data_IF_686777385172
#
_entry.id   IF_686777385172
#
_cell.length_a   1.000
_cell.length_b   1.000
_cell.length_c   1.000
_cell.angle_alpha   90.00
_cell.angle_beta   90.00
_cell.angle_gamma   90.00
#
_symmetry.space_group_name_H-M   'P 1'
#
loop_
_entity.id
_entity.type
_entity.pdbx_description
1 polymer ?
#
# COMPACT_ATOMS: atom_id res chain seq x y z
N UNK A 1 -27.34 24.47 -18.51
CA UNK A 1 -28.02 23.83 -17.69
C UNK A 1 -26.50 23.31 -16.57
N UNK A 2 -26.62 24.40 -15.26
CA UNK A 2 -25.78 24.39 -14.77
C UNK A 2 -25.84 23.68 -13.23
N UNK A 3 -26.68 23.06 -13.71
CA UNK A 3 -27.75 22.31 -11.61
C UNK A 3 -26.56 21.05 -11.34
N UNK A 4 -25.79 20.90 -11.68
CA UNK A 4 -24.75 19.62 -11.69
C UNK A 4 -23.74 19.89 -10.99
N UNK A 5 -22.84 20.78 -11.26
CA UNK A 5 -21.84 21.52 -10.36
C UNK A 5 -21.79 21.89 -9.28
N UNK A 6 -23.02 22.24 -8.90
CA UNK A 6 -23.48 22.34 -7.56
C UNK A 6 -23.57 21.55 -6.72
N UNK A 7 -24.46 20.90 -6.95
CA UNK A 7 -24.79 19.45 -6.21
C UNK A 7 -23.20 18.76 -5.58
N UNK A 8 -22.22 18.35 -6.20
CA UNK A 8 -21.13 18.43 -6.50
C UNK A 8 -19.92 18.84 -5.19
N UNK A 9 -20.05 20.31 -5.19
CA UNK A 9 -19.48 20.60 -4.90
C UNK A 9 -20.15 21.02 -3.27
N UNK A 10 -21.37 20.98 -3.25
CA UNK A 10 -22.22 20.65 -1.61
C UNK A 10 -22.09 19.64 -0.69
N UNK A 11 -21.94 18.41 -1.57
CA UNK A 11 -21.93 17.22 -1.27
C UNK A 11 -20.08 17.42 -0.91
N UNK A 12 -19.03 17.66 -1.26
CA UNK A 12 -17.89 17.64 -0.86
C UNK A 12 -17.48 18.47 0.31
N UNK A 13 -18.11 19.44 0.35
CA UNK A 13 -17.55 20.28 1.75
C UNK A 13 -18.61 19.48 2.89
N UNK A 14 -19.78 19.29 2.94
CA UNK A 14 -20.39 18.40 3.53
C UNK A 14 -20.02 17.16 4.16
N UNK A 15 -19.32 16.16 3.17
CA UNK A 15 -17.81 14.94 3.45
C UNK A 15 -16.87 15.98 4.16
N UNK A 16 -16.42 17.02 3.95
CA UNK A 16 -15.13 17.32 4.52
C UNK A 16 -15.30 17.75 5.84
N UNK A 17 -16.64 18.98 5.68
CA UNK A 17 -17.23 18.76 7.51
C UNK A 17 -17.40 17.54 8.31
N UNK A 18 -18.37 16.93 7.99
CA UNK A 18 -18.66 15.41 8.70
C UNK A 18 -17.30 14.38 8.96
N UNK A 19 -15.86 14.74 8.05
CA UNK A 19 -14.86 14.69 8.24
C UNK A 19 -14.08 15.54 9.79
N UNK A 20 -14.25 16.72 9.46
CA UNK A 20 -14.15 17.31 11.06
C UNK A 20 -14.71 17.21 12.28
N UNK A 21 -16.16 17.05 11.98
CA UNK A 21 -16.95 16.57 12.82
C UNK A 21 -17.10 15.51 13.93
N UNK A 22 -16.09 14.38 13.41
CA UNK A 22 -16.67 13.53 13.46
C UNK A 22 -15.17 13.30 14.28
N UNK A 23 -15.33 13.93 15.70
CA UNK A 23 -14.62 14.36 16.93
C UNK A 23 -13.09 13.37 16.81
N UNK A 24 -11.67 14.02 16.84
CA UNK A 24 -10.32 13.03 17.38
C UNK A 24 -10.90 12.55 18.19
N UNK A 25 -11.01 10.79 17.56
CA UNK A 25 -10.26 9.96 18.32
C UNK A 25 -8.95 10.01 18.74
N UNK A 26 -8.64 9.71 20.02
CA UNK A 26 -7.75 9.95 20.71
C UNK A 26 -6.15 9.56 19.56
N UNK A 27 -5.63 11.10 19.30
CA UNK A 27 -4.25 10.73 19.11
C UNK A 27 -3.74 9.70 19.92
N UNK A 28 -3.18 9.01 19.29
CA UNK A 28 -2.43 7.85 20.32
C UNK A 28 -1.40 8.91 20.70
N UNK A 29 -0.70 9.19 22.11
CA UNK A 29 0.26 9.46 22.52
C UNK A 29 1.21 8.35 21.28
N UNK A 30 2.33 8.90 20.65
CA UNK A 30 3.03 8.67 19.73
C UNK A 30 3.64 7.42 20.63
N UNK A 31 3.63 6.35 20.50
CA UNK A 31 4.30 5.18 21.35
C UNK A 31 5.73 5.81 21.81
N UNK A 32 6.31 5.93 22.47
CA UNK A 32 7.58 6.81 22.87
C UNK A 32 8.17 6.09 22.04
N UNK A 33 9.33 7.30 21.35
CA UNK A 33 10.48 6.70 20.47
C UNK A 33 10.81 5.85 21.29
N UNK A 34 10.99 4.00 21.30
CA UNK A 34 11.96 3.57 21.91
C UNK A 34 13.58 4.31 20.92
N UNK A 35 14.31 4.71 21.56
CA UNK A 35 15.55 4.71 20.87
C UNK A 35 15.87 3.06 20.35
N UNK A 36 15.50 3.43 19.05
CA UNK A 36 15.64 2.00 17.80
C UNK A 36 16.80 1.80 17.91
N UNK A 37 17.32 0.59 18.02
CA UNK A 37 18.69 -0.42 18.14
C UNK A 37 18.86 -0.61 16.30
N UNK A 38 19.23 0.68 15.92
CA UNK A 38 19.27 0.26 14.35
C UNK A 38 20.17 -0.67 13.46
N UNK A 39 20.30 -1.94 14.54
CA UNK A 39 20.86 -3.59 14.38
C UNK A 39 19.80 -4.26 14.33
N UNK A 40 18.42 -4.29 14.67
CA UNK A 40 17.42 -5.11 14.68
C UNK A 40 16.42 -4.88 13.71
N UNK A 41 17.80 -6.04 12.99
CA UNK A 41 16.78 -6.67 11.27
C UNK A 41 15.95 -7.38 11.67
N UNK A 42 14.69 -7.35 11.93
CA UNK A 42 13.52 -8.01 11.70
C UNK A 42 13.52 -9.29 10.75
N UNK A 43 13.90 -10.44 10.75
CA UNK A 43 13.65 -11.44 9.55
C UNK A 43 12.35 -11.75 9.08
N UNK A 44 12.47 -11.66 7.86
CA UNK A 44 11.86 -12.30 6.52
C UNK A 44 11.28 -13.21 6.65
N UNK A 45 10.19 -13.42 7.36
CA UNK A 45 9.19 -14.77 7.03
C UNK A 45 8.37 -14.69 5.60
N UNK A 46 8.87 -15.11 4.34
CA UNK A 46 8.04 -15.26 3.40
C UNK A 46 7.00 -16.39 3.54
N UNK A 47 5.27 -16.11 3.07
CA UNK A 47 4.37 -16.86 2.94
C UNK A 47 4.66 -17.65 1.74
N UNK A 48 5.06 -19.14 2.44
CA UNK A 48 5.74 -20.05 1.33
C UNK A 48 3.88 -20.79 0.72
N UNK A 49 2.79 -20.13 1.55
CA UNK A 49 1.56 -20.39 0.46
C UNK A 49 1.19 -19.47 -0.74
N UNK A 50 1.75 -18.61 -0.50
CA UNK A 50 1.61 -17.22 -1.94
C UNK A 50 2.04 -18.38 -3.01
N UNK A 51 1.45 -17.95 -4.69
CA UNK A 51 2.27 -18.70 -5.91
C UNK A 51 3.47 -17.86 -5.76
N UNK A 52 4.34 -19.22 -6.99
CA UNK A 52 5.88 -18.51 -6.76
C UNK A 52 6.32 -17.16 -6.94
N UNK A 53 5.68 -16.73 -7.58
CA UNK A 53 5.70 -15.33 -8.61
C UNK A 53 5.19 -14.11 -7.25
N UNK A 54 4.88 -14.42 -6.05
CA UNK A 54 4.49 -13.55 -5.48
C UNK A 54 5.13 -13.74 -3.93
N UNK A 55 6.07 -13.10 -3.45
CA UNK A 55 6.62 -12.45 -2.34
C UNK A 55 5.91 -11.36 -1.06
N UNK A 56 5.25 -12.56 0.01
CA UNK A 56 4.83 -11.67 0.81
C UNK A 56 5.63 -11.70 2.33
N UNK A 57 5.94 -10.49 3.02
CA UNK A 57 6.67 -9.56 3.73
C UNK A 57 5.88 -9.39 5.21
N UNK A 58 5.43 -9.74 6.21
CA UNK A 58 4.87 -8.99 7.36
C UNK A 58 5.09 -8.31 8.44
N UNK A 59 7.05 -7.88 8.22
CA UNK A 59 7.51 -6.80 8.40
C UNK A 59 9.02 -6.53 7.95
N UNK A 60 9.06 -5.74 7.71
CA UNK A 60 10.40 -5.35 6.62
C UNK A 60 10.71 -4.12 7.19
N UNK A 61 12.07 -4.01 6.90
CA UNK A 61 12.66 -2.76 7.30
C UNK A 61 13.55 -2.73 6.01
N UNK A 62 13.31 -1.72 5.24
CA UNK A 62 13.45 -1.13 4.01
C UNK A 62 14.36 0.29 3.87
N UNK A 63 15.43 0.12 3.41
CA UNK A 63 16.50 1.31 3.63
C UNK A 63 16.15 2.90 4.73
N UNK A 64 15.55 2.09 5.88
CA UNK A 64 15.85 3.27 7.19
C UNK A 64 14.08 3.32 7.59
N UNK A 65 13.55 2.87 6.65
CA UNK A 65 11.95 2.76 6.31
C UNK A 65 11.14 1.53 7.17
N UNK A 66 10.41 2.12 8.13
CA UNK A 66 9.58 0.23 8.58
C UNK A 66 8.44 0.11 8.06
N UNK A 67 8.11 -1.01 7.51
CA UNK A 67 6.67 -1.30 6.98
C UNK A 67 6.43 -2.76 7.23
N UNK A 68 5.29 -2.33 7.95
CA UNK A 68 4.64 -3.38 8.96
C UNK A 68 4.25 -4.55 7.99
N UNK A 69 3.72 -4.43 6.67
CA UNK A 69 4.02 -5.68 5.25
C UNK A 69 4.03 -5.13 3.90
N UNK A 70 4.91 -5.79 3.37
CA UNK A 70 4.55 -5.73 1.90
C UNK A 70 4.18 -7.07 0.63
N UNK A 71 3.47 -6.71 0.04
CA UNK A 71 2.81 -8.14 -1.01
C UNK A 71 3.56 -8.08 -2.49
N UNK A 72 4.52 -8.49 -3.00
CA UNK A 72 4.80 -8.02 -4.16
C UNK A 72 4.89 -9.31 -5.22
N UNK A 73 4.27 -8.72 -6.47
CA UNK A 73 4.28 -9.42 -7.72
C UNK A 73 5.53 -9.40 -8.26
N UNK A 74 6.01 -10.47 -8.28
CA UNK A 74 7.17 -10.46 -9.67
C UNK A 74 7.22 -11.26 -10.25
N UNK A 75 7.93 -10.94 -11.45
CA UNK A 75 7.62 -12.26 -13.05
C UNK A 75 9.28 -12.61 -13.64
N UNK A 76 9.08 -13.16 -13.96
CA UNK A 76 10.89 -13.77 -14.70
C UNK A 76 10.63 -12.65 -16.12
N UNK A 77 11.70 -11.65 -16.10
CA UNK A 77 11.97 -10.78 -17.37
C UNK A 77 13.32 -10.99 -17.93
N UNK A 78 13.38 -12.45 -18.43
CA UNK A 78 14.50 -12.34 -19.27
C UNK A 78 15.99 -13.12 -17.93
N UNK A 79 16.67 -12.03 -17.62
CA UNK A 79 17.86 -13.01 -16.52
C UNK A 79 17.47 -12.37 -15.36
N UNK A 80 16.23 -11.47 -15.03
CA UNK A 80 16.39 -10.78 -13.79
C UNK A 80 14.11 -10.85 -13.18
N UNK A 81 14.20 -10.98 -12.15
CA UNK A 81 12.58 -10.78 -11.33
C UNK A 81 12.62 -9.04 -11.51
N UNK A 82 10.97 -8.90 -12.41
CA UNK A 82 10.91 -7.63 -12.57
C UNK A 82 9.63 -7.47 -11.05
N UNK A 83 9.08 -6.82 -10.63
CA UNK A 83 8.77 -6.54 -10.12
C UNK A 83 7.28 -5.79 -10.63
N UNK A 84 6.22 -6.57 -10.86
CA UNK A 84 4.94 -6.07 -12.13
C UNK A 84 4.42 -5.06 -11.01
N UNK A 85 3.69 -5.76 -9.72
CA UNK A 85 2.97 -4.63 -8.47
C UNK A 85 2.99 -4.97 -7.36
N UNK A 86 3.08 -3.90 -6.64
CA UNK A 86 3.69 -4.07 -4.90
C UNK A 86 2.56 -3.48 -4.05
N UNK A 87 1.37 -3.65 -3.31
CA UNK A 87 1.30 -3.12 -2.20
C UNK A 87 2.40 -3.05 -0.56
N UNK A 88 1.83 -2.00 -0.04
CA UNK A 88 2.71 -1.74 1.17
C UNK A 88 2.85 -0.94 2.12
N UNK A 89 2.26 -1.37 3.27
CA UNK A 89 2.32 0.17 4.18
C UNK A 89 3.34 1.40 4.63
N UNK A 90 2.82 2.05 4.61
CA UNK A 90 4.07 3.23 4.99
C UNK A 90 3.66 3.90 6.27
N UNK A 91 4.52 3.49 7.32
CA UNK A 91 4.20 4.52 8.50
C UNK A 91 4.90 6.10 8.68
N UNK A 92 6.00 6.23 7.55
CA UNK A 92 5.92 7.73 7.36
C UNK A 92 4.91 8.68 6.34
N UNK A 93 3.53 7.87 6.16
CA UNK A 93 2.38 8.58 5.02
C UNK A 93 1.41 8.22 5.54
N UNK A 94 1.59 7.13 6.85
CA UNK A 94 -0.06 6.55 7.66
C UNK A 94 -0.18 5.83 6.84
N UNK A 95 -0.45 5.13 5.73
CA UNK A 95 -1.08 4.78 5.00
C UNK A 95 -0.78 3.61 4.01
N UNK A 96 -1.60 2.47 3.30
CA UNK A 96 -1.48 1.04 2.43
C UNK A 96 -1.67 2.28 1.41
N UNK A 97 -0.49 1.43 0.24
CA UNK A 97 -0.29 1.97 -1.07
C UNK A 97 -0.55 1.09 -2.30
N UNK A 98 -1.03 1.15 -3.26
CA UNK A 98 -0.75 0.12 -4.40
C UNK A 98 0.51 0.61 -5.36
N UNK A 99 0.99 0.14 -5.82
CA UNK A 99 2.12 0.58 -6.87
C UNK A 99 1.99 -0.57 -8.32
N UNK A 100 1.60 0.04 -9.48
CA UNK A 100 1.44 -1.17 -10.56
C UNK A 100 2.97 -0.66 -11.45
N UNK A 101 3.94 -0.85 -11.34
CA UNK A 101 5.24 -0.69 -12.23
C UNK A 101 5.50 -0.75 -13.84
N UNK A 102 6.15 0.32 -14.79
CA UNK A 102 6.34 0.32 -15.98
C UNK A 102 7.11 -1.14 -16.16
N UNK A 103 7.32 -1.93 -17.00
CA UNK A 103 8.32 -2.81 -17.40
C UNK A 103 9.35 -1.70 -17.94
N UNK A 104 9.51 -0.35 -18.92
CA UNK A 104 10.09 0.09 -19.35
C UNK A 104 11.17 0.59 -18.34
N UNK A 105 11.30 0.92 -17.42
CA UNK A 105 11.69 1.80 -16.06
C UNK A 105 11.65 1.85 -15.18
N UNK A 106 10.91 0.67 -14.38
CA UNK A 106 10.17 0.28 -13.25
C UNK A 106 9.60 1.51 -12.82
N UNK A 107 9.23 2.80 -13.12
CA UNK A 107 8.15 3.75 -12.21
C UNK A 107 6.99 3.51 -12.23
N UNK A 108 5.91 3.78 -11.55
CA UNK A 108 4.45 3.83 -11.10
C UNK A 108 3.81 4.16 -12.03
N UNK A 109 2.98 2.92 -12.87
CA UNK A 109 2.18 3.73 -14.37
C UNK A 109 0.71 3.93 -13.24
N UNK A 110 0.68 3.16 -12.35
CA UNK A 110 -0.39 3.62 -11.05
C UNK A 110 0.08 3.43 -9.97
N UNK A 111 -0.54 4.62 -8.90
CA UNK A 111 -0.12 4.46 -7.42
C UNK A 111 -1.20 5.16 -6.84
N UNK A 112 -1.54 3.73 -5.63
CA UNK A 112 -3.02 4.26 -5.08
C UNK A 112 -3.05 4.07 -3.61
N UNK A 113 -3.57 4.74 -2.95
CA UNK A 113 -4.06 4.56 -1.38
C UNK A 113 -5.33 4.03 -1.23
N UNK A 114 -4.67 2.65 -0.60
CA UNK A 114 -5.73 1.57 -0.02
C UNK A 114 -6.45 2.06 0.45
N UNK A 115 -5.64 2.43 1.67
CA UNK A 115 -6.21 2.73 3.24
C UNK A 115 -5.65 4.24 3.61
N UNK A 116 -5.88 4.50 4.98
CA UNK A 116 -4.90 5.47 5.70
C UNK A 116 -4.60 4.71 7.30
N UNK A 117 -4.28 4.64 8.19
CA UNK A 117 -3.25 3.95 9.18
C UNK A 117 -3.83 4.80 10.39
N UNK A 118 -4.53 4.75 10.87
CA UNK A 118 -4.73 5.30 12.69
C UNK A 118 -4.84 4.04 13.34
N UNK A 119 -4.82 2.60 13.20
CA UNK A 119 -5.11 2.04 14.09
C UNK A 119 -4.29 0.41 13.41
N UNK A 120 -3.57 -0.26 14.64
CA UNK A 120 -3.35 -1.91 13.85
C UNK A 120 -4.33 -2.58 12.84
N UNK A 121 -5.71 -1.98 12.98
CA UNK A 121 -6.44 -2.68 13.04
C UNK A 121 -6.37 -2.34 10.99
N UNK A 122 -6.54 -1.26 11.06
CA UNK A 122 -6.39 -0.46 9.82
C UNK A 122 -4.98 -1.05 8.75
N UNK A 123 -3.82 -2.00 9.34
CA UNK A 123 -2.83 -2.27 9.03
C UNK A 123 -3.05 -4.05 8.71
N UNK A 124 -4.31 -4.67 9.50
CA UNK A 124 -4.59 -5.92 9.01
C UNK A 124 -5.68 -5.87 7.98
N UNK A 125 -6.67 -5.08 8.29
CA UNK A 125 -7.28 -4.48 6.83
C UNK A 125 -6.67 -4.66 5.82
N UNK A 126 -5.86 -3.31 5.79
CA UNK A 126 -5.06 -3.51 4.39
C UNK A 126 -4.15 -4.28 4.08
N UNK A 127 -3.84 -4.86 4.78
CA UNK A 127 -2.99 -6.17 4.45
C UNK A 127 -3.64 -7.48 3.69
N UNK A 128 -5.17 -7.73 4.22
CA UNK A 128 -6.01 -8.58 3.73
C UNK A 128 -6.90 -8.31 2.04
N UNK A 129 -6.90 -6.54 2.20
CA UNK A 129 -7.43 -5.88 0.94
C UNK A 129 -6.37 -5.76 -0.17
N UNK A 130 -4.78 -6.17 0.45
CA UNK A 130 -3.39 -6.19 -0.17
C UNK A 130 -3.63 -7.16 -1.10
N UNK A 131 -3.54 -8.27 0.02
CA UNK A 131 -3.30 -9.82 -0.35
C UNK A 131 -4.72 -10.03 -1.48
N UNK A 132 -5.68 -9.67 -1.53
CA UNK A 132 -7.15 -9.99 -2.33
C UNK A 132 -6.29 -9.35 -4.03
N UNK A 133 -6.17 -7.97 -3.70
CA UNK A 133 -5.95 -6.93 -4.71
C UNK A 133 -4.80 -7.50 -5.64
N UNK A 134 -3.51 -8.06 -4.90
CA UNK A 134 -2.68 -8.37 -5.74
C UNK A 134 -2.78 -9.88 -6.47
N UNK A 135 -3.14 -10.74 -5.74
CA UNK A 135 -3.51 -12.01 -6.16
C UNK A 135 -4.93 -11.94 -6.94
N UNK A 136 -5.74 -11.68 -6.83
CA UNK A 136 -6.65 -11.54 -8.28
C UNK A 136 -6.66 -10.39 -8.92
N UNK A 137 -5.88 -9.32 -9.27
CA UNK A 137 -5.47 -8.75 -10.63
C UNK A 137 -4.65 -9.31 -10.98
N UNK A 138 -3.66 -10.36 -10.84
CA UNK A 138 -2.38 -10.30 -10.88
C UNK A 138 -2.57 -10.22 -12.71
N UNK A 139 -3.00 -10.60 -13.58
CA UNK A 139 -3.40 -10.94 -14.79
C UNK A 139 -3.40 -9.39 -15.15
N UNK A 140 -4.26 -9.01 -14.93
CA UNK A 140 -4.44 -7.15 -14.99
C UNK A 140 -3.10 -6.61 -15.18
N UNK A 141 -2.52 -6.63 -13.67
CA UNK A 141 -1.08 -5.41 -13.51
C UNK A 141 0.03 -6.07 -14.09
N UNK A 142 -0.10 -7.31 -14.79
CA UNK A 142 1.03 -7.75 -15.76
C UNK A 142 0.68 -7.24 -17.36
N UNK A 143 -0.50 -7.01 -17.44
CA UNK A 143 -1.17 -6.70 -18.54
C UNK A 143 -1.09 -4.93 -18.81
N UNK A 144 -0.81 -4.39 -17.43
CA UNK A 144 -0.50 -2.72 -17.63
C UNK A 144 1.00 -2.12 -17.27
N UNK A 145 1.90 -3.11 -16.83
CA UNK A 145 3.26 -3.65 -16.57
C UNK A 145 4.08 -3.78 -17.98
N UNK A 146 3.17 -4.77 -18.82
CA UNK A 146 3.93 -4.89 -19.96
C UNK A 146 3.32 -3.92 -21.20
N UNK A 147 2.59 -2.97 -20.70
CA UNK A 147 1.66 -2.17 -21.82
C UNK A 147 2.35 -0.45 -21.52
N UNK A 148 2.93 -0.26 -20.12
CA UNK A 148 3.41 0.76 -19.69
C UNK A 148 1.81 1.76 -19.03
N UNK A 149 0.92 1.37 -19.38
CA UNK A 149 -0.77 1.81 -18.70
C UNK A 149 -1.63 1.18 -17.91
#
# INVERSE_FOLDING_TARGET
MAYGKQKDRESRREAERAIAEAGREPVWERPPRVEWDPEERYETVPDLSAPENVLIYRTAMWKRRFVDFAIIHEIRDGSQNATVAKADSSLQHEDVHLHVKARSNGKDVKREVIRFISSQKDIDDGYYESDSRILEDMSKHEMMWRNGR
#
